data_IF_370596183666
#
_entry.id   IF_370596183666
#
_cell.length_a   1.000
_cell.length_b   1.000
_cell.length_c   1.000
_cell.angle_alpha   90.00
_cell.angle_beta   90.00
_cell.angle_gamma   90.00
#
_symmetry.space_group_name_H-M   'P 1'
#
loop_
_entity.id
_entity.type
_entity.pdbx_description
1 polymer ?
#
# COMPACT_ATOMS: atom_id res chain seq x y z
N UNK A 1 -29.38 -7.51 21.26
CA UNK A 1 -28.48 -7.31 20.30
C UNK A 1 -28.75 -5.82 19.56
N UNK A 2 -28.37 -4.62 19.64
CA UNK A 2 -29.11 -3.33 19.09
C UNK A 2 -29.00 -3.71 17.67
N UNK A 3 -29.73 -4.20 16.99
CA UNK A 3 -30.43 -3.87 15.31
C UNK A 3 -30.65 -2.15 15.23
N UNK A 4 -29.47 -1.18 14.43
CA UNK A 4 -29.46 -0.06 14.10
C UNK A 4 -29.87 -0.52 12.74
N UNK A 5 -31.49 0.13 12.58
CA UNK A 5 -32.11 0.63 11.27
C UNK A 5 -31.26 1.01 10.12
N UNK A 6 -31.64 0.49 9.25
CA UNK A 6 -31.28 0.86 7.81
C UNK A 6 -30.75 2.17 7.92
N UNK A 7 -31.80 3.28 8.06
CA UNK A 7 -31.69 4.36 7.86
C UNK A 7 -30.49 5.08 8.55
N UNK A 8 -30.61 4.79 9.91
CA UNK A 8 -29.36 5.06 10.86
C UNK A 8 -27.86 4.72 10.49
N UNK A 9 -27.89 3.51 9.76
CA UNK A 9 -26.42 3.02 9.28
C UNK A 9 -26.27 4.20 7.78
N UNK A 10 -27.23 4.39 6.53
CA UNK A 10 -27.07 5.12 5.72
C UNK A 10 -26.37 6.72 6.01
N UNK A 11 -27.05 7.21 7.32
CA UNK A 11 -26.15 8.60 7.90
C UNK A 11 -24.73 8.28 9.05
N UNK A 12 -24.57 6.72 8.92
CA UNK A 12 -23.50 7.01 9.38
C UNK A 12 -22.46 6.94 8.53
N UNK A 13 -20.94 7.79 8.79
CA UNK A 13 -20.43 7.76 8.11
C UNK A 13 -19.41 6.98 7.40
N UNK A 14 -19.01 6.92 6.45
CA UNK A 14 -18.29 5.70 5.37
C UNK A 14 -16.59 5.29 6.36
N UNK A 15 -16.38 6.34 6.85
CA UNK A 15 -15.26 5.79 7.85
C UNK A 15 -15.20 4.73 8.88
N UNK A 16 -16.63 4.52 9.35
CA UNK A 16 -17.10 3.92 10.19
C UNK A 16 -17.26 2.27 10.13
N UNK A 17 -17.13 2.20 8.89
CA UNK A 17 -17.01 1.00 8.03
C UNK A 17 -15.55 0.41 7.33
N UNK A 18 -14.87 -1.03 7.38
CA UNK A 18 -13.86 -0.96 6.94
C UNK A 18 -14.12 -0.91 5.56
N UNK A 19 -15.14 -1.80 5.04
CA UNK A 19 -15.25 -2.22 3.21
C UNK A 19 -17.05 -1.45 3.24
N UNK A 20 -16.87 -0.52 2.25
CA UNK A 20 -18.44 -0.49 1.76
C UNK A 20 -18.49 -0.84 0.11
N UNK A 21 -19.41 -1.26 0.14
CA UNK A 21 -19.62 -2.31 -1.70
C UNK A 21 -19.87 -1.47 -3.00
N UNK A 22 -19.94 -1.52 -3.56
CA UNK A 22 -20.40 -1.03 -5.01
C UNK A 22 -22.14 -0.68 -4.66
N UNK A 23 -22.84 -0.87 -3.78
CA UNK A 23 -24.41 -1.22 -3.29
C UNK A 23 -24.29 0.03 -2.31
N UNK A 24 -23.67 0.44 -2.20
CA UNK A 24 -23.28 1.41 -0.42
C UNK A 24 -23.56 0.56 0.72
N UNK A 25 -23.58 -0.91 0.57
CA UNK A 25 -23.79 -1.24 1.90
C UNK A 25 -22.61 -1.38 2.28
N UNK A 26 -22.10 -0.77 3.96
CA UNK A 26 -21.42 -0.81 4.78
C UNK A 26 -20.92 -2.29 5.90
N UNK A 27 -20.15 -2.84 5.37
CA UNK A 27 -19.30 -4.25 5.78
C UNK A 27 -18.58 -4.09 6.80
N UNK A 28 -18.09 -4.68 8.23
CA UNK A 28 -17.43 -4.42 8.94
C UNK A 28 -17.21 -3.64 9.50
N UNK A 29 -17.87 -2.87 10.65
CA UNK A 29 -18.00 -1.62 11.52
C UNK A 29 -16.40 -1.67 12.74
N UNK A 30 -16.24 -0.35 12.66
CA UNK A 30 -14.99 -0.31 13.35
C UNK A 30 -15.37 0.67 14.21
N UNK A 31 -16.71 1.32 15.13
CA UNK A 31 -17.04 2.12 16.12
C UNK A 31 -15.85 1.69 17.14
N UNK A 32 -16.03 0.70 17.91
CA UNK A 32 -15.46 0.31 18.94
C UNK A 32 -14.99 -1.07 19.03
N UNK A 33 -14.00 -0.74 20.01
CA UNK A 33 -13.03 -2.23 20.48
C UNK A 33 -13.38 -3.81 20.09
N UNK A 34 -14.82 -3.92 20.60
CA UNK A 34 -15.20 -5.67 20.01
C UNK A 34 -15.65 -5.52 18.56
N UNK A 35 -16.18 -3.75 17.92
CA UNK A 35 -16.38 -4.00 16.44
C UNK A 35 -14.98 -4.28 15.86
N UNK A 36 -13.63 -3.69 15.76
CA UNK A 36 -12.67 -4.21 15.49
C UNK A 36 -12.16 -5.54 15.52
N UNK A 37 -12.19 -6.15 16.74
CA UNK A 37 -12.15 -7.65 16.52
C UNK A 37 -12.95 -8.42 16.35
N UNK A 38 -14.24 -8.38 15.97
CA UNK A 38 -15.25 -8.93 15.07
C UNK A 38 -15.03 -9.07 13.84
N UNK A 39 -14.13 -7.67 13.21
CA UNK A 39 -13.86 -7.50 11.92
C UNK A 39 -12.63 -8.23 11.59
N UNK A 40 -11.98 -8.60 12.07
CA UNK A 40 -10.82 -8.93 12.34
C UNK A 40 -10.98 -10.39 11.48
N UNK A 41 -11.90 -11.03 12.70
CA UNK A 41 -12.37 -12.50 12.21
C UNK A 41 -13.01 -12.45 11.21
N UNK A 42 -14.09 -11.64 10.83
CA UNK A 42 -14.69 -12.07 10.08
C UNK A 42 -14.34 -11.58 8.63
N UNK A 43 -13.40 -10.38 8.46
CA UNK A 43 -12.72 -10.04 7.35
C UNK A 43 -12.37 -10.91 6.43
N UNK A 44 -12.04 -12.57 6.99
CA UNK A 44 -11.09 -13.09 5.60
C UNK A 44 -12.76 -14.26 5.17
N UNK A 45 -14.04 -13.59 6.25
CA UNK A 45 -15.41 -14.92 5.45
C UNK A 45 -16.16 -13.69 4.89
N UNK A 46 -15.79 -12.20 4.76
CA UNK A 46 -16.39 -11.60 3.75
C UNK A 46 -15.88 -11.54 2.65
N UNK A 47 -16.63 -11.59 1.43
CA UNK A 47 -16.80 -11.33 0.17
C UNK A 47 -16.30 -10.03 -0.54
N UNK A 48 -15.13 -10.14 -1.38
CA UNK A 48 -14.73 -8.46 -1.44
C UNK A 48 -14.82 -8.61 -2.76
N UNK A 49 -15.28 -7.85 -3.77
CA UNK A 49 -15.24 -7.15 -5.46
C UNK A 49 -13.73 -7.23 -5.77
N UNK A 50 -13.04 -6.92 -5.26
CA UNK A 50 -11.42 -7.04 -5.58
C UNK A 50 -10.31 -7.14 -4.43
N UNK A 51 -9.09 -7.69 -5.18
CA UNK A 51 -8.20 -7.65 -4.02
C UNK A 51 -7.42 -6.49 -3.50
N UNK A 52 -7.70 -5.08 -4.37
CA UNK A 52 -7.75 -4.18 -3.85
C UNK A 52 -8.56 -3.49 -2.71
N UNK A 53 -9.88 -3.85 -2.89
CA UNK A 53 -10.73 -3.25 -1.67
C UNK A 53 -10.45 -4.42 -0.81
N UNK A 54 -10.13 -5.88 -0.50
CA UNK A 54 -10.03 -6.71 0.34
C UNK A 54 -8.41 -5.87 1.37
N UNK A 55 -7.30 -5.39 0.53
CA UNK A 55 -6.40 -4.36 0.78
C UNK A 55 -6.67 -3.26 1.47
N UNK A 56 -7.48 -2.62 1.25
CA UNK A 56 -8.09 -1.48 1.29
C UNK A 56 -8.56 -1.38 3.05
N UNK A 57 -9.68 -2.60 3.39
CA UNK A 57 -10.65 -3.30 4.39
C UNK A 57 -9.09 -3.34 5.35
N UNK A 58 -8.56 -4.14 5.04
CA UNK A 58 -7.14 -4.73 6.06
C UNK A 58 -6.27 -3.61 6.59
N UNK A 59 -6.48 -2.56 5.59
CA UNK A 59 -5.66 -1.60 6.02
C UNK A 59 -6.03 -0.67 7.03
N UNK A 60 -7.51 -0.45 7.11
CA UNK A 60 -8.58 0.24 7.38
C UNK A 60 -8.84 -0.15 9.25
N UNK A 61 -8.77 -1.43 9.08
CA UNK A 61 -8.53 -2.62 10.36
C UNK A 61 -7.89 -2.46 11.01
N UNK A 62 -6.52 -2.82 10.46
CA UNK A 62 -5.17 -2.40 11.36
C UNK A 62 -5.33 -0.95 11.64
N UNK A 63 -5.78 0.02 11.19
CA UNK A 63 -5.39 0.98 11.36
C UNK A 63 -6.73 1.77 12.41
N UNK A 64 -7.72 0.78 12.56
CA UNK A 64 -8.89 1.36 13.77
C UNK A 64 -7.90 0.36 14.96
N UNK A 65 -7.64 -1.08 14.59
CA UNK A 65 -7.06 -1.76 15.68
C UNK A 65 -5.90 -0.84 16.56
N UNK A 66 -4.91 -0.31 15.80
CA UNK A 66 -4.45 0.25 16.66
C UNK A 66 -4.62 1.94 17.26
N UNK A 67 -5.84 2.36 16.59
CA UNK A 67 -6.34 3.36 17.70
C UNK A 67 -7.02 2.76 19.11
N UNK A 68 -7.28 1.81 18.99
CA UNK A 68 -8.20 1.09 19.84
C UNK A 68 -7.08 0.60 20.98
N UNK A 69 -5.76 0.07 20.52
CA UNK A 69 -5.41 -0.33 21.62
C UNK A 69 -4.91 -1.83 21.78
N UNK A 70 -5.86 -2.50 20.11
CA UNK A 70 -5.78 -4.15 19.97
C UNK A 70 -4.30 -4.06 19.07
N UNK A 71 -3.58 -5.39 20.17
CA UNK A 71 -2.73 -5.79 19.64
C UNK A 71 -3.20 -7.15 18.55
N UNK A 72 -1.78 -6.95 17.05
CA UNK A 72 -2.58 -7.44 16.29
C UNK A 72 -1.26 -8.83 16.19
N UNK A 73 -1.48 -10.19 16.36
CA UNK A 73 -0.21 -11.13 16.84
C UNK A 73 -0.12 -11.35 14.61
N UNK A 74 1.27 -12.15 15.09
CA UNK A 74 1.47 -12.67 13.21
C UNK A 74 0.77 -13.48 12.62
N UNK A 75 -0.13 -14.30 13.45
CA UNK A 75 -0.84 -15.46 13.09
C UNK A 75 -2.22 -14.68 12.36
N UNK A 76 -2.74 -12.99 12.97
CA UNK A 76 -3.89 -12.93 12.24
C UNK A 76 -4.01 -12.31 10.75
N UNK A 77 -5.02 -13.02 10.42
CA UNK A 77 -5.10 -12.39 8.72
C UNK A 77 -4.84 -11.59 8.15
N UNK A 78 -5.07 -10.54 9.49
CA UNK A 78 -5.07 -9.55 9.35
C UNK A 78 -3.60 -8.77 9.17
N UNK A 79 -2.88 -9.49 9.63
CA UNK A 79 -1.30 -9.36 9.75
C UNK A 79 -0.45 -8.99 8.48
N UNK A 80 -0.99 -9.87 7.57
CA UNK A 80 -0.34 -10.20 6.19
C UNK A 80 -0.75 -9.51 5.10
N UNK A 81 -0.15 -9.03 4.51
CA UNK A 81 -0.84 -8.13 2.92
C UNK A 81 -1.43 -9.09 2.09
N UNK A 82 -2.86 -8.80 1.25
CA UNK A 82 -3.02 -10.05 0.89
C UNK A 82 -2.73 -9.81 -0.47
N UNK A 83 -1.99 -8.54 -1.03
CA UNK A 83 -1.67 -8.23 -2.80
C UNK A 83 -0.11 -8.73 -2.68
N UNK A 84 0.63 -9.38 -3.79
CA UNK A 84 1.96 -9.50 -4.10
C UNK A 84 2.85 -8.44 -3.98
N UNK A 85 3.86 -8.62 -3.87
CA UNK A 85 4.94 -7.55 -3.62
C UNK A 85 4.51 -6.07 -4.25
N UNK A 86 4.74 -5.01 -3.44
CA UNK A 86 4.69 -3.76 -4.19
C UNK A 86 5.15 -3.02 -5.42
N UNK A 87 4.90 -2.64 -6.63
CA UNK A 87 5.43 -2.54 -7.54
C UNK A 87 6.69 -1.46 -7.53
N UNK A 88 7.72 -2.44 -7.67
CA UNK A 88 9.16 -1.63 -7.35
C UNK A 88 9.25 -0.19 -8.46
N UNK A 89 8.41 0.01 -9.34
CA UNK A 89 8.79 1.25 -9.94
C UNK A 89 7.27 1.80 -9.83
N UNK A 90 7.74 3.61 -10.21
CA UNK A 90 6.19 4.65 -9.73
C UNK A 90 6.47 5.22 -11.47
N UNK A 91 5.23 5.95 -11.17
CA UNK A 91 5.20 7.03 -12.36
C UNK A 91 6.14 8.07 -12.10
N UNK A 92 7.05 8.14 -10.85
CA UNK A 92 7.95 9.15 -10.59
C UNK A 92 9.07 8.58 -10.57
N UNK A 93 9.36 7.14 -11.48
CA UNK A 93 10.73 6.28 -11.13
C UNK A 93 10.39 5.09 -10.19
N UNK A 94 11.72 4.64 -9.60
CA UNK A 94 11.91 3.07 -8.55
C UNK A 94 11.69 3.77 -7.27
N UNK A 95 10.89 2.83 -6.54
CA UNK A 95 11.08 3.14 -4.92
C UNK A 95 11.96 2.93 -4.24
N UNK A 96 12.61 3.70 -3.74
CA UNK A 96 13.85 3.69 -3.02
C UNK A 96 14.77 4.91 -3.79
N UNK A 97 14.30 5.62 -5.01
CA UNK A 97 15.40 6.63 -5.58
C UNK A 97 16.26 5.25 -6.56
N UNK A 98 16.55 6.65 -7.37
CA UNK A 98 17.73 5.99 -8.66
C UNK A 98 19.03 6.02 -7.17
N UNK A 99 19.96 4.83 -6.95
CA UNK A 99 20.95 5.10 -6.11
C UNK A 99 22.09 5.67 -6.84
N UNK A 100 22.42 7.39 -6.59
CA UNK A 100 23.38 7.94 -6.97
C UNK A 100 24.13 7.39 -6.06
N UNK A 101 25.24 6.53 -6.52
CA UNK A 101 26.56 6.15 -6.02
C UNK A 101 27.25 7.48 -6.24
N UNK A 102 27.12 8.43 -5.68
CA UNK A 102 28.05 9.75 -5.49
C UNK A 102 28.86 9.63 -5.31
N UNK A 103 30.42 9.88 -6.26
CA UNK A 103 31.66 9.26 -6.54
C UNK A 103 32.15 10.05 -5.37
N UNK A 104 33.16 9.52 -4.60
CA UNK A 104 34.13 9.49 -3.66
C UNK A 104 35.01 11.13 -4.20
N UNK A 105 35.37 11.04 -4.85
CA UNK A 105 36.36 11.68 -5.43
C UNK A 105 35.64 12.71 -7.09
N UNK A 106 35.76 13.57 -7.29
CA UNK A 106 35.04 14.65 -8.32
C UNK A 106 36.30 14.47 -9.86
N UNK A 107 35.78 14.29 -11.06
CA UNK A 107 36.27 14.11 -12.06
C UNK A 107 37.13 15.09 -12.09
N UNK A 108 38.23 14.97 -12.93
CA UNK A 108 38.91 16.22 -13.38
C UNK A 108 38.48 16.63 -14.51
N UNK A 109 38.76 17.85 -15.27
CA UNK A 109 38.38 18.30 -16.73
C UNK A 109 39.23 17.29 -17.99
N UNK A 110 40.34 16.86 -17.38
CA UNK A 110 41.07 16.12 -18.39
C UNK A 110 40.30 14.85 -18.04
N UNK A 111 39.85 14.26 -17.51
CA UNK A 111 39.12 12.63 -17.22
C UNK A 111 38.05 12.92 -18.27
N UNK A 112 37.38 13.96 -17.90
CA UNK A 112 36.32 14.26 -18.65
C UNK A 112 36.23 14.29 -20.10
N UNK A 113 37.10 15.18 -20.62
CA UNK A 113 37.39 15.23 -22.04
C UNK A 113 37.46 13.61 -22.20
N UNK A 114 38.93 13.65 -21.90
CA UNK A 114 39.15 11.77 -22.34
C UNK A 114 38.32 11.46 -22.67
N UNK A 115 37.33 11.02 -21.69
CA UNK A 115 36.12 9.87 -21.52
C UNK A 115 34.69 10.36 -22.45
N UNK A 116 34.78 11.67 -22.93
CA UNK A 116 33.75 11.96 -24.30
C UNK A 116 34.58 11.75 -25.28
N UNK A 117 35.58 11.79 -25.61
CA UNK A 117 36.35 11.59 -26.45
C UNK A 117 36.42 9.79 -27.00
N UNK A 118 36.76 8.92 -25.85
CA UNK A 118 36.80 7.65 -25.90
C UNK A 118 35.20 7.02 -26.23
N UNK A 119 33.67 7.64 -25.82
CA UNK A 119 32.32 7.29 -25.84
C UNK A 119 32.33 8.09 -27.71
N UNK A 120 33.08 8.77 -28.08
CA UNK A 120 32.65 9.27 -29.49
C UNK A 120 33.82 8.16 -30.41
N UNK A 121 34.71 7.47 -30.16
CA UNK A 121 35.54 6.41 -30.51
C UNK A 121 34.56 5.11 -31.15
N UNK A 122 34.28 5.13 -29.20
CA UNK A 122 33.47 3.64 -29.31
C UNK A 122 32.01 3.50 -30.73
N UNK A 123 31.22 4.83 -30.50
CA UNK A 123 29.86 4.99 -31.10
C UNK A 123 30.26 4.74 -33.01
N UNK A 124 31.59 5.55 -32.87
CA UNK A 124 32.13 5.58 -34.99
C UNK A 124 32.40 4.24 -34.34
N UNK A 125 33.43 3.44 -34.00
CA UNK A 125 33.56 1.82 -34.13
C UNK A 125 32.22 0.77 -34.07
N UNK A 126 30.88 1.58 -33.96
CA UNK A 126 29.81 0.70 -33.73
C UNK A 126 29.13 0.46 -35.18
N UNK A 127 29.43 1.86 -35.90
CA UNK A 127 28.99 2.29 -37.20
C UNK A 127 29.76 1.99 -38.47
N UNK A 128 30.69 1.27 -38.09
CA UNK A 128 31.62 0.58 -39.00
C UNK A 128 31.35 -0.92 -38.91
#
# INVERSE_FOLDING_TARGET
>A
MAELDTQKREKLDKRTFAYVDSRGEGHLPLNDESHVRNAMARWNQTEFESETAKESARRKIVAAAKRHGIEIGEDDKVARRTGSLRAASTKKGPRGGRKTVRPKRTTTPRQRTAARRNVKKAQASRHR
#
